data_IF_171003330332
#
_entry.id   IF_171003330332
#
_cell.length_a   1.000
_cell.length_b   1.000
_cell.length_c   1.000
_cell.angle_alpha   90.00
_cell.angle_beta   90.00
_cell.angle_gamma   90.00
#
_symmetry.space_group_name_H-M   'P 1'
#
loop_
_entity.id
_entity.type
_entity.pdbx_description
1 polymer ?
#
# COMPACT_ATOMS: atom_id res chain seq x y z
N UNK A 1 6.72 -8.52 50.29
CA UNK A 1 6.07 -9.08 49.34
C UNK A 1 5.41 -7.76 48.63
N UNK A 2 5.30 -6.61 48.93
CA UNK A 2 4.84 -5.12 48.06
C UNK A 2 5.97 -5.16 47.15
N UNK A 3 6.79 -4.89 47.44
CA UNK A 3 8.43 -4.52 46.37
C UNK A 3 8.50 -5.84 44.80
N UNK A 4 7.75 -6.54 44.65
CA UNK A 4 7.91 -7.56 44.31
C UNK A 4 6.50 -7.42 42.90
N UNK A 5 5.10 -7.27 43.31
CA UNK A 5 4.32 -6.92 43.32
C UNK A 5 4.38 -5.92 42.11
N UNK A 6 4.82 -4.39 42.68
CA UNK A 6 5.48 -3.17 41.62
C UNK A 6 6.21 -3.60 40.66
N UNK A 7 7.51 -4.55 41.01
CA UNK A 7 8.01 -4.83 39.81
C UNK A 7 7.64 -5.67 38.75
N UNK A 8 6.59 -6.81 39.58
CA UNK A 8 5.68 -7.50 38.04
C UNK A 8 4.98 -6.50 37.16
N UNK A 9 4.30 -5.01 37.69
CA UNK A 9 3.56 -4.55 37.00
C UNK A 9 4.22 -3.01 36.17
N UNK A 10 5.77 -2.96 36.62
CA UNK A 10 6.32 -2.22 35.99
C UNK A 10 7.06 -3.35 34.68
N UNK A 11 7.42 -4.20 34.90
CA UNK A 11 7.84 -5.13 33.65
C UNK A 11 6.49 -5.28 32.82
N UNK A 12 5.29 -5.55 32.91
CA UNK A 12 4.12 -5.40 32.11
C UNK A 12 3.93 -4.64 31.59
N UNK A 13 3.97 -3.36 32.15
CA UNK A 13 3.35 -2.22 31.11
C UNK A 13 4.68 -1.45 30.08
N UNK A 14 6.14 -2.41 30.60
CA UNK A 14 7.07 -2.17 29.56
C UNK A 14 7.06 -3.23 28.23
N UNK A 15 6.90 -4.03 28.58
CA UNK A 15 6.46 -5.22 27.36
C UNK A 15 5.16 -4.42 26.50
N UNK A 16 3.81 -4.50 27.18
CA UNK A 16 3.11 -3.49 26.68
C UNK A 16 3.76 -2.32 25.92
N UNK A 17 4.01 -1.57 26.10
CA UNK A 17 4.68 -0.36 25.93
C UNK A 17 5.96 -1.04 24.69
N UNK A 18 6.33 -1.93 24.66
CA UNK A 18 7.05 -2.43 23.44
C UNK A 18 5.83 -2.88 22.46
N UNK A 19 5.40 -3.95 22.62
CA UNK A 19 4.21 -4.45 21.50
C UNK A 19 3.69 -3.18 20.63
N UNK A 20 2.76 -2.29 21.55
CA UNK A 20 2.41 -1.16 21.08
C UNK A 20 3.04 -0.31 20.14
N UNK A 21 4.64 0.07 20.10
CA UNK A 21 5.75 0.37 19.56
C UNK A 21 5.96 -0.34 18.28
N UNK A 22 5.83 -1.87 18.31
CA UNK A 22 6.08 -2.39 17.22
C UNK A 22 5.02 -2.75 16.65
N UNK A 23 3.44 -2.43 17.20
CA UNK A 23 2.30 -2.81 16.40
C UNK A 23 1.91 -0.81 15.41
N UNK A 24 2.82 -0.30 16.07
CA UNK A 24 2.65 0.78 15.55
C UNK A 24 3.30 0.54 13.80
N UNK A 25 4.90 0.44 14.33
CA UNK A 25 6.09 0.85 13.60
C UNK A 25 5.17 -0.01 12.25
N UNK A 26 4.81 -1.45 12.45
CA UNK A 26 4.57 -2.68 11.42
C UNK A 26 2.91 -1.78 10.46
N UNK A 27 1.89 -1.02 11.38
CA UNK A 27 0.78 -0.70 11.00
C UNK A 27 1.67 0.96 10.31
N UNK A 28 2.62 1.80 10.29
CA UNK A 28 2.93 2.59 9.77
C UNK A 28 3.89 2.29 8.34
N UNK A 29 4.09 0.83 7.82
CA UNK A 29 4.58 0.27 6.74
C UNK A 29 3.45 -0.18 6.58
N UNK A 30 2.28 -1.22 6.87
CA UNK A 30 1.58 -1.77 6.20
C UNK A 30 0.10 -1.13 5.77
N UNK A 31 0.24 0.27 6.69
CA UNK A 31 -1.04 2.02 5.72
C UNK A 31 0.20 1.98 5.01
N UNK A 32 -0.51 2.15 3.71
CA UNK A 32 0.01 3.37 2.31
C UNK A 32 0.42 4.25 2.98
N UNK A 33 1.26 4.87 3.50
CA UNK A 33 1.42 6.10 3.18
C UNK A 33 1.19 6.56 1.63
N UNK A 34 0.32 7.48 1.31
CA UNK A 34 0.34 7.59 -0.39
C UNK A 34 1.73 8.52 -0.90
N UNK A 35 2.61 7.58 -1.13
CA UNK A 35 3.18 7.89 -2.43
C UNK A 35 3.13 7.57 -3.67
N UNK A 36 2.82 8.02 -4.52
CA UNK A 36 3.40 7.64 -5.80
C UNK A 36 3.85 6.20 -6.31
N UNK A 37 4.67 5.17 -5.06
CA UNK A 37 5.66 4.51 -5.18
C UNK A 37 5.36 3.45 -6.10
N UNK A 38 5.30 3.28 -7.50
CA UNK A 38 4.82 2.32 -8.23
C UNK A 38 6.47 1.51 -8.16
N UNK A 39 7.28 2.08 -7.62
CA UNK A 39 9.04 1.30 -8.19
C UNK A 39 9.03 -0.05 -7.21
N UNK A 40 7.97 -0.13 -6.52
CA UNK A 40 8.47 -1.55 -5.52
C UNK A 40 7.15 -2.76 -6.44
N UNK A 41 6.51 -2.50 -7.48
CA UNK A 41 5.36 -2.85 -7.45
C UNK A 41 5.37 -4.04 -8.75
N UNK A 42 6.53 -5.35 -8.65
CA UNK A 42 6.68 -5.98 -9.55
C UNK A 42 5.62 -6.52 -10.79
N UNK A 43 5.77 -6.20 -11.79
CA UNK A 43 4.65 -6.40 -12.36
C UNK A 43 3.78 -5.51 -13.07
N UNK A 44 3.95 -4.17 -11.99
CA UNK A 44 2.90 -3.13 -12.64
C UNK A 44 3.39 -2.50 -14.34
N UNK A 45 4.12 -2.25 -14.35
CA UNK A 45 5.25 -1.92 -15.18
C UNK A 45 4.51 -2.64 -17.00
N UNK A 46 4.60 -3.45 -16.94
CA UNK A 46 4.17 -4.11 -17.53
C UNK A 46 2.69 -3.94 -18.34
N UNK A 47 1.90 -4.36 -16.64
CA UNK A 47 0.23 -3.65 -17.19
C UNK A 47 -0.16 -2.12 -17.37
N UNK A 48 0.65 -1.46 -16.91
CA UNK A 48 0.86 0.27 -17.67
C UNK A 48 0.64 0.19 -18.71
N UNK A 49 2.14 -0.15 -19.10
CA UNK A 49 2.39 -0.37 -20.58
C UNK A 49 1.03 -0.90 -21.93
N UNK A 50 0.46 -1.92 -21.26
CA UNK A 50 -0.73 -2.38 -22.16
C UNK A 50 -1.61 -1.35 -22.00
N UNK A 51 -1.82 -1.08 -20.73
CA UNK A 51 -3.02 0.44 -21.08
C UNK A 51 -2.57 0.85 -21.51
N UNK A 52 -1.61 1.62 -21.82
CA UNK A 52 -0.68 2.73 -22.59
C UNK A 52 -1.01 2.80 -24.06
N UNK A 53 -0.64 1.30 -24.31
CA UNK A 53 -1.18 1.14 -25.42
C UNK A 53 -2.79 1.07 -25.81
N UNK A 54 -3.28 0.88 -25.50
CA UNK A 54 -5.02 0.63 -25.18
C UNK A 54 -5.12 2.29 -25.28
N UNK A 55 -4.97 2.68 -24.58
CA UNK A 55 -5.20 4.44 -24.25
C UNK A 55 -4.47 5.22 -25.93
N UNK A 56 -3.93 4.75 -26.15
CA UNK A 56 -3.47 4.96 -28.06
C UNK A 56 -3.09 6.87 -28.04
N UNK A 57 -3.04 7.61 -27.20
CA UNK A 57 -2.54 8.94 -27.06
C UNK A 57 -2.63 9.93 -27.84
N UNK A 58 -2.42 9.23 -29.17
CA UNK A 58 -1.96 10.11 -30.34
C UNK A 58 -3.05 10.17 -31.24
N UNK A 59 -4.75 9.67 -30.66
CA UNK A 59 -5.34 9.91 -31.53
C UNK A 59 -7.04 10.52 -31.11
N UNK A 60 -7.31 11.74 -31.45
CA UNK A 60 -7.88 12.82 -30.59
C UNK A 60 -9.74 12.19 -30.50
N UNK A 61 -9.43 10.88 -29.73
CA UNK A 61 -10.73 10.17 -29.52
C UNK A 61 -11.11 9.90 -28.19
N UNK A 62 -12.28 9.35 -27.73
CA UNK A 62 -12.40 9.33 -26.12
C UNK A 62 -13.12 8.02 -25.94
N UNK A 63 -12.01 7.33 -25.29
CA UNK A 63 -12.10 5.99 -24.96
C UNK A 63 -12.19 5.69 -23.41
N UNK A 64 -13.11 4.87 -23.30
CA UNK A 64 -13.46 3.59 -22.15
C UNK A 64 -12.80 2.84 -21.80
N UNK A 65 -11.78 2.85 -20.67
CA UNK A 65 -10.84 1.26 -20.80
C UNK A 65 -11.56 0.72 -18.85
N UNK A 66 -12.20 -0.07 -19.05
CA UNK A 66 -12.21 -1.16 -17.61
C UNK A 66 -11.33 -1.78 -17.12
N UNK A 67 -10.46 -1.76 -15.57
CA UNK A 67 -10.00 -2.78 -15.50
C UNK A 67 -10.79 -3.69 -14.67
N UNK A 68 -11.00 -5.37 -15.08
CA UNK A 68 -11.92 -5.80 -14.07
C UNK A 68 -11.06 -7.15 -13.41
N UNK A 69 -11.47 -8.21 -12.98
CA UNK A 69 -11.12 -9.08 -11.93
C UNK A 69 -11.29 -9.73 -10.74
N UNK A 70 -10.74 -10.26 -9.57
CA UNK A 70 -11.32 -11.01 -8.67
C UNK A 70 -10.90 -9.97 -7.73
N UNK A 71 -11.12 -10.22 -6.64
CA UNK A 71 -11.15 -9.12 -5.07
C UNK A 71 -9.82 -8.62 -5.18
N UNK A 72 -8.84 -8.00 -4.27
CA UNK A 72 -7.35 -8.29 -4.05
C UNK A 72 -6.33 -8.08 -4.97
N UNK A 73 -6.71 -8.34 -6.17
CA UNK A 73 -5.45 -8.68 -7.20
C UNK A 73 -4.79 -7.29 -7.66
N UNK A 74 -5.41 -6.15 -6.94
CA UNK A 74 -4.78 -4.76 -7.67
C UNK A 74 -5.40 -4.09 -8.50
N UNK A 75 -6.22 -4.33 -8.95
CA UNK A 75 -7.44 -3.49 -10.21
C UNK A 75 -7.09 -2.57 -9.66
N UNK A 76 -7.41 -1.29 -8.26
CA UNK A 76 -7.44 -0.14 -8.62
C UNK A 76 -5.55 0.40 -8.21
N UNK A 77 -5.15 -0.38 -7.98
CA UNK A 77 -3.66 0.04 -8.14
C UNK A 77 -3.23 0.45 -9.31
N UNK A 78 -3.19 -0.81 -10.56
CA UNK A 78 -2.94 -0.58 -11.91
C UNK A 78 -3.75 0.54 -12.50
N UNK A 79 -4.52 1.01 -12.00
CA UNK A 79 -5.58 2.27 -12.36
C UNK A 79 -5.22 2.90 -11.63
N UNK A 80 -4.42 3.32 -10.81
CA UNK A 80 -4.02 4.46 -10.34
C UNK A 80 -2.33 4.86 -10.68
N UNK A 81 -1.46 3.53 -10.93
CA UNK A 81 -0.75 3.79 -11.67
C UNK A 81 -0.46 4.14 -13.36
N UNK A 82 -1.07 3.49 -13.92
CA UNK A 82 -1.82 4.73 -15.52
C UNK A 82 -1.96 5.80 -15.22
N UNK A 83 -2.86 6.46 -14.30
CA UNK A 83 -3.36 7.79 -14.26
C UNK A 83 -2.06 8.71 -13.95
N UNK A 84 -1.00 7.90 -12.84
CA UNK A 84 0.08 8.75 -12.78
C UNK A 84 1.34 8.68 -13.64
N UNK A 85 1.28 7.62 -14.87
CA UNK A 85 2.35 7.67 -15.76
C UNK A 85 1.74 8.46 -16.93
N UNK A 86 0.66 8.82 -16.79
CA UNK A 86 -0.37 10.00 -18.06
C UNK A 86 -0.13 11.03 -17.80
N UNK A 87 -0.09 11.20 -16.16
CA UNK A 87 0.30 12.82 -15.65
C UNK A 87 1.16 13.48 -15.80
#
# INVERSE_FOLDING_TARGET
>A
MVWLVAASFLLNRHEASLVENIAQHIHRKLVPKLPSCTENLVGISSNVEEVHKLVGMQLNDVRFIGIWGMGGIGKSTIARAVYEAIQ
#
